data_IF_923680329227
#
_entry.id   IF_923680329227
#
_cell.length_a   1.000
_cell.length_b   1.000
_cell.length_c   1.000
_cell.angle_alpha   90.00
_cell.angle_beta   90.00
_cell.angle_gamma   90.00
#
_symmetry.space_group_name_H-M   'P 1'
#
loop_
_entity.id
_entity.type
_entity.pdbx_description
1 polymer ?
#
# COMPACT_ATOMS: atom_id res chain seq x y z
N UNK A 1 9.40 -4.08 18.67
CA UNK A 1 9.14 -5.23 17.45
C UNK A 1 8.35 -5.05 16.63
N UNK A 2 6.87 -4.45 16.29
CA UNK A 2 6.34 -3.78 15.75
C UNK A 2 6.56 -2.87 14.70
N UNK A 3 7.24 -1.36 15.61
CA UNK A 3 8.00 -0.22 14.92
C UNK A 3 9.39 -0.94 14.00
N UNK A 4 10.19 -1.68 14.42
CA UNK A 4 10.88 -2.23 13.38
C UNK A 4 10.54 -3.30 12.05
N UNK A 5 9.51 -3.50 12.89
CA UNK A 5 9.17 -4.44 11.13
C UNK A 5 8.00 -3.35 9.93
N UNK A 6 7.46 -2.60 11.18
CA UNK A 6 6.97 -1.45 10.15
C UNK A 6 8.17 -0.62 9.37
N UNK A 7 9.25 -0.37 10.01
CA UNK A 7 10.86 0.86 9.50
C UNK A 7 11.06 -0.40 8.39
N UNK A 8 11.26 -1.76 8.89
CA UNK A 8 12.21 -2.65 7.41
C UNK A 8 10.74 -2.94 6.50
N UNK A 9 9.83 -2.48 6.52
CA UNK A 9 8.76 -2.83 5.16
C UNK A 9 8.27 -1.49 4.71
N UNK A 10 8.81 -0.11 5.41
CA UNK A 10 8.80 0.90 4.91
C UNK A 10 9.97 1.31 4.08
N UNK A 11 11.27 0.77 3.91
CA UNK A 11 12.35 0.54 3.52
C UNK A 11 12.04 -0.45 2.03
N UNK A 12 11.49 -1.46 2.32
CA UNK A 12 11.71 -1.98 1.32
C UNK A 12 10.91 -1.41 0.50
N UNK A 13 9.68 -0.87 0.43
CA UNK A 13 8.36 0.07 -0.21
C UNK A 13 9.14 0.88 -0.92
N UNK A 14 10.01 1.92 -0.46
CA UNK A 14 10.94 3.04 -0.62
C UNK A 14 11.94 2.24 -1.93
N UNK A 15 12.38 1.42 -2.05
CA UNK A 15 13.35 1.11 -3.12
C UNK A 15 12.36 1.15 -4.78
N UNK A 16 13.51 1.61 -5.26
CA UNK A 16 12.96 2.08 -7.31
C UNK A 16 12.62 0.96 -8.21
N UNK A 17 13.19 -0.11 -7.67
CA UNK A 17 13.20 -1.18 -8.16
C UNK A 17 11.76 -2.03 -7.48
N UNK A 18 11.02 -1.96 -6.86
CA UNK A 18 9.96 -2.44 -6.44
C UNK A 18 8.90 -2.87 -7.08
N UNK A 19 9.01 -4.74 -6.95
CA UNK A 19 7.93 -4.95 -7.82
C UNK A 19 6.45 -4.70 -6.72
N UNK A 20 5.23 -4.57 -7.46
CA UNK A 20 3.84 -4.08 -7.04
C UNK A 20 3.59 -5.01 -6.38
N UNK A 21 3.62 -6.51 -6.74
CA UNK A 21 3.22 -7.55 -6.13
C UNK A 21 3.73 -8.24 -5.12
N UNK A 22 5.29 -7.76 -4.70
CA UNK A 22 6.12 -8.23 -3.79
C UNK A 22 5.68 -6.86 -2.51
N UNK A 23 5.42 -5.64 -2.94
CA UNK A 23 4.71 -4.97 -2.00
C UNK A 23 3.76 -4.53 -1.54
N UNK A 24 2.41 -5.77 -2.13
CA UNK A 24 1.11 -5.99 -1.65
C UNK A 24 1.68 -7.29 -1.07
N UNK A 25 2.34 -7.90 -0.87
CA UNK A 25 2.72 -9.03 0.02
C UNK A 25 3.10 -8.63 1.21
N UNK A 26 4.21 -7.23 0.89
CA UNK A 26 4.99 -7.18 2.07
C UNK A 26 3.90 -6.34 3.07
N UNK A 27 2.70 -5.38 2.47
CA UNK A 27 1.71 -4.87 3.44
C UNK A 27 0.84 -5.69 4.25
N UNK A 28 0.63 -6.97 3.26
CA UNK A 28 -0.62 -7.45 4.00
C UNK A 28 0.55 -8.72 5.19
N UNK A 29 1.50 -8.89 5.07
CA UNK A 29 1.98 -9.34 5.48
C UNK A 29 2.59 -8.14 7.31
N UNK A 30 2.29 -7.47 6.95
CA UNK A 30 2.51 -6.22 8.10
C UNK A 30 0.95 -6.37 8.42
N UNK A 31 0.07 -6.05 7.68
CA UNK A 31 -1.21 -6.10 8.38
C UNK A 31 -1.52 -7.51 9.33
N UNK A 32 -1.23 -8.61 9.25
CA UNK A 32 -1.62 -9.73 9.49
C UNK A 32 -0.73 -10.02 11.03
N UNK A 33 0.55 -9.04 11.09
CA UNK A 33 1.28 -8.99 12.26
C UNK A 33 1.02 -8.47 12.90
N UNK A 34 0.34 -7.21 12.45
CA UNK A 34 -0.03 -6.35 13.37
C UNK A 34 -1.41 -6.89 14.54
N UNK A 35 -2.18 -7.48 13.25
CA UNK A 35 -3.47 -8.09 13.97
C UNK A 35 -3.41 -9.39 15.52
N UNK A 36 -2.12 -10.44 14.67
CA UNK A 36 -1.45 -10.97 15.80
C UNK A 36 -0.78 -10.05 16.84
N UNK A 37 -0.13 -8.77 16.91
CA UNK A 37 0.47 -8.60 18.48
C UNK A 37 -0.86 -7.75 18.63
N UNK A 38 -2.07 -7.54 17.96
CA UNK A 38 -3.02 -6.74 18.72
C UNK A 38 -3.49 -8.00 19.67
N UNK A 39 -3.89 -9.17 19.26
CA UNK A 39 -4.75 -10.10 19.99
C UNK A 39 -3.77 -11.36 20.81
N UNK A 40 -2.62 -11.18 20.66
CA UNK A 40 -1.54 -12.01 21.60
C UNK A 40 -0.39 -11.36 21.70
N UNK A 41 0.04 -9.80 21.78
CA UNK A 41 1.10 -9.76 21.57
C UNK A 41 1.19 -8.78 23.21
N UNK A 42 -0.07 -8.75 24.17
CA UNK A 42 0.01 -7.76 25.09
C UNK A 42 0.81 -8.10 26.41
N UNK A 43 0.77 -9.64 26.51
CA UNK A 43 1.37 -10.32 27.69
C UNK A 43 3.01 -10.25 27.21
N UNK A 44 3.35 -10.79 26.36
CA UNK A 44 4.87 -10.74 25.97
C UNK A 44 5.80 -9.55 25.94
N UNK A 45 4.74 -8.53 25.43
CA UNK A 45 5.18 -7.23 25.72
C UNK A 45 5.00 -6.86 27.35
N UNK A 46 4.19 -6.99 27.82
CA UNK A 46 4.40 -6.80 29.58
C UNK A 46 5.09 -7.27 30.38
N UNK A 47 5.68 -8.10 30.24
CA UNK A 47 6.68 -9.48 30.23
C UNK A 47 7.92 -8.61 30.51
N UNK A 48 8.33 -8.53 29.35
CA UNK A 48 9.65 -7.44 28.76
C UNK A 48 9.58 -6.39 29.19
N UNK A 49 9.00 -5.59 29.48
CA UNK A 49 9.04 -4.11 30.41
C UNK A 49 9.15 -4.44 31.62
N UNK A 50 8.54 -5.43 32.59
CA UNK A 50 8.63 -5.74 33.76
C UNK A 50 10.04 -6.09 34.03
N UNK A 51 10.87 -7.38 33.26
CA UNK A 51 11.79 -7.40 33.21
C UNK A 51 12.75 -6.37 32.90
N UNK A 52 12.68 -5.62 31.83
CA UNK A 52 13.70 -4.15 31.72
C UNK A 52 13.29 -3.02 33.26
N UNK A 53 12.39 -3.11 33.55
CA UNK A 53 11.91 -1.83 34.67
C UNK A 53 13.27 -2.74 35.83
N UNK A 54 12.74 -3.96 35.79
CA UNK A 54 13.89 -4.59 37.13
C UNK A 54 15.24 -4.42 36.86
N UNK A 55 15.68 -3.98 35.47
CA UNK A 55 16.81 -4.19 35.59
C UNK A 55 17.23 -2.78 35.51
N UNK A 56 16.80 -2.27 35.28
CA UNK A 56 16.59 0.07 35.39
C UNK A 56 16.76 0.13 36.81
N UNK A 57 16.06 -0.52 38.10
CA UNK A 57 15.49 -0.31 38.99
C UNK A 57 14.47 0.58 39.26
N UNK A 58 13.83 0.82 37.94
CA UNK A 58 11.89 1.39 37.67
C UNK A 58 11.36 0.88 38.31
N UNK A 59 10.23 1.75 38.95
CA UNK A 59 8.99 0.94 39.90
C UNK A 59 7.96 0.80 38.40
N UNK A 60 7.53 -0.32 38.56
CA UNK A 60 6.39 -0.88 37.70
C UNK A 60 5.24 -0.49 38.39
N UNK A 61 4.34 0.42 37.51
CA UNK A 61 3.18 0.93 38.78
C UNK A 61 2.26 -0.15 38.86
N UNK A 62 1.45 0.16 39.83
CA UNK A 62 0.48 -1.10 40.49
C UNK A 62 -0.89 -1.15 39.16
N UNK A 63 -0.98 -2.44 38.79
CA UNK A 63 -1.73 -2.62 37.46
C UNK A 63 -3.50 -2.39 37.93
N UNK A 64 -3.29 -2.57 39.41
CA UNK A 64 -4.78 -2.69 39.81
C UNK A 64 -5.52 -1.25 40.34
N UNK A 65 -4.12 -0.16 40.00
CA UNK A 65 -5.06 1.34 40.78
C UNK A 65 -5.45 1.83 39.65
N UNK A 66 -6.89 2.40 39.99
CA UNK A 66 -7.33 3.26 39.41
C UNK A 66 -7.05 4.86 38.83
N UNK A 67 -6.68 5.22 37.81
CA UNK A 67 -6.26 6.49 37.15
C UNK A 67 -7.10 6.94 36.49
N UNK A 68 -7.27 8.61 36.46
CA UNK A 68 -8.13 9.38 35.35
C UNK A 68 -8.43 8.78 33.91
N UNK A 69 -9.04 7.92 33.21
CA UNK A 69 -9.15 8.00 31.68
C UNK A 69 -8.72 9.46 31.13
N UNK A 70 -7.79 9.11 30.48
CA UNK A 70 -7.48 9.95 28.99
C UNK A 70 -8.44 11.03 28.16
N UNK A 71 -8.81 12.09 28.35
CA UNK A 71 -9.60 12.69 27.23
C UNK A 71 -11.25 12.92 27.84
N UNK A 72 -11.14 13.15 29.09
CA UNK A 72 -12.38 13.29 29.62
C UNK A 72 -13.01 14.42 30.05
N UNK A 73 -13.94 15.25 29.47
CA UNK A 73 -13.81 16.47 30.44
C UNK A 73 -14.21 15.97 31.91
N UNK A 74 -13.57 17.05 32.75
CA UNK A 74 -13.39 17.74 34.37
C UNK A 74 -14.54 16.93 34.86
N UNK A 75 -15.97 17.31 34.38
CA UNK A 75 -17.11 16.45 34.88
C UNK A 75 -17.38 14.99 34.45
N UNK A 76 -16.71 14.53 33.91
CA UNK A 76 -16.99 13.03 33.80
C UNK A 76 -15.79 12.34 33.27
N UNK A 77 -15.21 12.04 34.33
CA UNK A 77 -13.65 11.59 35.02
C UNK A 77 -14.42 10.19 35.25
N UNK A 78 -14.56 9.23 33.81
CA UNK A 78 -14.15 8.04 33.95
C UNK A 78 -13.08 7.25 34.57
N UNK A 79 -12.55 6.40 35.80
CA UNK A 79 -11.64 5.86 36.38
C UNK A 79 -11.38 4.33 35.88
N UNK A 80 -10.40 4.28 35.41
CA UNK A 80 -10.19 2.74 34.71
C UNK A 80 -8.67 1.94 35.66
N UNK A 81 -8.54 1.23 35.42
CA UNK A 81 -7.33 0.75 36.10
C UNK A 81 -6.02 1.12 35.15
N UNK A 82 -5.11 0.95 35.87
CA UNK A 82 -3.54 1.31 35.01
C UNK A 82 -3.54 0.04 33.96
N UNK A 83 -3.92 -1.08 34.50
CA UNK A 83 -4.21 -1.70 33.30
C UNK A 83 -4.78 -2.02 32.43
N UNK A 84 -6.18 -1.14 32.47
CA UNK A 84 -6.74 -1.22 31.47
C UNK A 84 -6.46 0.47 30.35
N UNK A 85 -6.33 0.87 31.11
CA UNK A 85 -5.05 2.46 30.38
C UNK A 85 -3.95 1.81 29.39
N UNK A 86 -2.91 1.10 30.04
CA UNK A 86 -1.57 0.43 29.31
C UNK A 86 -2.20 -0.38 28.18
N UNK A 87 -3.13 -1.21 28.51
CA UNK A 87 -3.67 -2.31 27.26
C UNK A 87 -4.49 -1.95 26.42
N UNK A 88 -5.53 -0.98 26.92
CA UNK A 88 -6.35 -0.30 26.11
C UNK A 88 -6.36 0.65 25.52
N UNK A 89 -5.92 1.93 26.10
CA UNK A 89 -6.12 3.32 25.65
C UNK A 89 -4.45 3.49 24.69
N UNK A 90 -3.76 2.79 25.56
CA UNK A 90 -2.63 3.02 24.78
C UNK A 90 -2.28 1.66 23.67
N UNK A 91 -1.98 0.18 24.13
CA UNK A 91 -1.33 -0.77 23.54
C UNK A 91 -2.15 -0.49 22.32
N UNK A 92 -3.67 -1.13 22.84
CA UNK A 92 -5.07 -1.49 21.59
C UNK A 92 -5.13 -0.25 20.43
N UNK A 93 -5.14 0.95 21.21
CA UNK A 93 -5.42 1.99 20.65
C UNK A 93 -4.41 2.13 19.05
N UNK A 94 -3.32 2.26 19.92
CA UNK A 94 -1.71 2.37 18.75
C UNK A 94 -2.07 1.31 17.53
N UNK A 95 -1.81 -0.06 18.12
CA UNK A 95 -2.47 -0.63 16.68
C UNK A 95 -3.40 -0.19 15.87
N UNK A 96 -5.08 -0.38 16.84
CA UNK A 96 -6.30 0.02 16.02
C UNK A 96 -5.95 1.14 15.18
N UNK A 97 -5.19 2.76 15.35
CA UNK A 97 -5.25 3.46 14.29
C UNK A 97 -4.16 3.17 13.63
N UNK A 98 -3.03 2.51 13.38
CA UNK A 98 -2.32 1.61 12.62
C UNK A 98 -2.87 1.09 11.16
N UNK A 99 -3.55 -0.02 12.17
CA UNK A 99 -4.80 -1.13 10.83
C UNK A 99 -5.54 0.07 10.10
N UNK A 100 -6.09 0.69 11.15
CA UNK A 100 -7.34 1.55 10.31
C UNK A 100 -6.69 2.54 8.84
N UNK A 101 -5.21 2.65 9.28
CA UNK A 101 -5.14 4.08 8.12
C UNK A 101 -4.05 3.42 7.72
N UNK A 102 -3.90 1.94 7.39
CA UNK A 102 -3.33 0.98 6.18
C UNK A 102 -4.10 0.04 6.07
N UNK A 103 -5.90 -0.07 6.34
CA UNK A 103 -7.12 -0.36 5.78
C UNK A 103 -7.52 0.55 4.61
N UNK A 104 -7.32 2.00 5.36
CA UNK A 104 -7.76 2.90 4.76
C UNK A 104 -7.06 3.15 3.26
N UNK A 105 -5.83 3.12 3.77
CA UNK A 105 -4.92 3.31 1.96
C UNK A 105 -4.72 1.65 1.00
N UNK A 106 -5.12 0.87 1.29
CA UNK A 106 -4.34 -0.40 0.85
C UNK A 106 -5.78 -1.44 1.32
N UNK A 107 -6.93 -0.73 0.45
CA UNK A 107 -8.40 -1.90 1.03
C UNK A 107 -8.27 -3.11 0.21
N UNK A 108 -9.00 -3.75 -0.07
CA UNK A 108 -8.90 -5.09 -0.74
C UNK A 108 -9.29 -4.92 -2.04
N UNK A 109 -10.25 -3.71 -2.25
CA UNK A 109 -10.24 -3.20 -3.68
C UNK A 109 -8.97 -2.37 -4.44
N UNK A 110 -8.39 -1.71 -3.76
CA UNK A 110 -6.98 -0.83 -4.17
C UNK A 110 -6.30 -1.91 -4.28
N UNK A 111 -5.66 -2.93 -3.35
CA UNK A 111 -4.78 -4.17 -3.27
C UNK A 111 -5.21 -4.90 -4.81
N UNK A 112 -6.48 -5.40 -4.99
CA UNK A 112 -6.56 -6.23 -6.18
C UNK A 112 -6.47 -5.22 -7.38
N UNK A 113 -6.17 -4.46 -7.23
CA UNK A 113 -6.26 -3.52 -8.51
C UNK A 113 -5.58 -3.10 -9.01
N UNK A 114 -4.05 -2.60 -8.00
CA UNK A 114 -2.48 -3.01 -7.90
C UNK A 114 -2.19 -4.06 -8.42
N UNK A 115 -2.94 -5.57 -7.58
CA UNK A 115 -2.08 -6.39 -8.51
C UNK A 115 -2.59 -6.90 -9.59
N UNK A 116 -3.53 -6.64 -10.54
CA UNK A 116 -4.03 -6.88 -11.69
C UNK A 116 -3.30 -6.03 -12.79
N UNK A 117 -3.08 -4.65 -12.28
CA UNK A 117 -2.37 -3.91 -13.09
C UNK A 117 -0.76 -4.24 -13.41
N UNK A 118 -0.12 -5.14 -11.83
CA UNK A 118 1.32 -5.30 -12.09
C UNK A 118 1.35 -6.35 -13.69
N UNK A 119 0.40 -7.23 -13.26
CA UNK A 119 0.36 -7.67 -15.18
C UNK A 119 0.64 -6.95 -16.42
N UNK A 120 0.27 -5.59 -16.28
CA UNK A 120 0.87 -5.12 -17.55
C UNK A 120 2.39 -4.80 -17.21
N UNK A 121 3.18 -5.28 -16.74
CA UNK A 121 4.29 -4.95 -16.24
C UNK A 121 5.38 -5.19 -17.32
N UNK A 122 5.91 -4.51 -18.06
CA UNK A 122 7.19 -4.76 -19.46
C UNK A 122 8.09 -5.10 -18.98
N UNK A 123 8.51 -5.25 -17.89
CA UNK A 123 9.91 -5.66 -17.38
C UNK A 123 9.71 -7.23 -17.80
N UNK A 124 11.12 -7.59 -18.03
CA UNK A 124 11.48 -9.28 -18.31
C UNK A 124 10.38 -9.45 -19.28
N UNK A 125 10.52 -9.12 -20.65
CA UNK A 125 9.72 -9.33 -21.63
C UNK A 125 7.99 -9.76 -21.07
N UNK A 126 7.37 -8.57 -20.41
CA UNK A 126 5.97 -9.28 -19.75
C UNK A 126 5.95 -10.77 -19.15
N UNK A 127 7.43 -11.09 -18.21
CA UNK A 127 7.06 -12.45 -17.29
C UNK A 127 5.90 -12.17 -16.41
N UNK A 128 5.25 -11.08 -15.80
CA UNK A 128 4.63 -11.35 -15.54
C UNK A 128 3.17 -11.06 -15.66
N UNK A 129 2.93 -11.53 -17.42
CA UNK A 129 1.84 -11.05 -18.28
C UNK A 129 0.47 -12.03 -17.89
N UNK A 130 -0.69 -11.96 -17.07
CA UNK A 130 -1.72 -12.68 -16.74
C UNK A 130 -2.94 -12.23 -17.32
N UNK A 131 -3.15 -13.19 -18.26
CA UNK A 131 -4.72 -12.76 -18.76
C UNK A 131 -6.20 -12.73 -18.10
N UNK A 132 -6.00 -13.27 -17.06
CA UNK A 132 -6.99 -13.23 -16.06
C UNK A 132 -7.19 -12.19 -15.11
N UNK A 133 -5.88 -11.88 -14.52
CA UNK A 133 -5.57 -10.32 -13.87
C UNK A 133 -6.52 -9.41 -14.61
N UNK A 134 -5.90 -9.55 -15.90
CA UNK A 134 -6.42 -8.19 -16.73
C UNK A 134 -7.68 -8.22 -17.08
N UNK A 135 -8.68 -9.20 -17.26
CA UNK A 135 -10.18 -9.43 -17.45
C UNK A 135 -10.34 -8.70 -16.31
N UNK A 136 -10.06 -9.14 -15.04
CA UNK A 136 -10.32 -8.68 -13.90
C UNK A 136 -10.08 -7.21 -13.64
N UNK A 137 -8.88 -6.65 -14.24
CA UNK A 137 -8.82 -5.27 -14.05
C UNK A 137 -10.00 -4.09 -14.59
N UNK A 138 -10.18 -5.08 -16.36
CA UNK A 138 -11.41 -4.85 -17.30
C UNK A 138 -13.54 -4.78 -16.42
N UNK A 139 -13.04 -5.94 -15.51
CA UNK A 139 -14.37 -6.04 -14.55
C UNK A 139 -14.84 -4.65 -13.79
N UNK A 140 -13.41 -4.42 -13.08
CA UNK A 140 -13.59 -3.30 -12.02
C UNK A 140 -13.39 -2.26 -12.90
N UNK A 141 -13.28 -1.92 -14.11
CA UNK A 141 -13.62 -1.02 -14.70
C UNK A 141 -14.85 -0.81 -15.84
N UNK A 142 -15.92 -1.30 -15.18
CA UNK A 142 -16.89 -1.70 -15.79
C UNK A 142 -17.72 -0.36 -16.82
N UNK A 143 -17.22 0.78 -16.19
CA UNK A 143 -17.81 1.96 -16.75
C UNK A 143 -17.03 2.18 -18.20
N UNK A 144 -15.67 1.94 -18.71
CA UNK A 144 -14.90 1.99 -19.63
C UNK A 144 -14.87 0.04 -20.68
N UNK A 145 -15.47 -0.57 -19.99
CA UNK A 145 -15.45 -2.19 -21.07
C UNK A 145 -16.55 -2.67 -20.37
N UNK A 146 -17.71 -2.76 -21.76
CA UNK A 146 -19.25 -3.50 -21.70
C UNK A 146 -18.95 -4.93 -21.92
N UNK A 147 -19.80 -5.87 -21.47
CA UNK A 147 -19.96 -7.36 -21.71
C UNK A 147 -19.33 -7.83 -22.75
N UNK A 148 -19.42 -6.97 -24.10
CA UNK A 148 -18.97 -7.65 -25.08
C UNK A 148 -17.49 -7.30 -25.12
N UNK A 149 -17.05 -6.28 -24.85
CA UNK A 149 -15.05 -5.63 -24.47
C UNK A 149 -14.65 -7.14 -23.94
N UNK A 150 -15.36 -7.37 -22.89
CA UNK A 150 -15.10 -8.29 -21.51
C UNK A 150 -14.83 -9.62 -21.97
N UNK A 151 -16.07 -10.25 -23.19
CA UNK A 151 -16.05 -11.17 -23.76
C UNK A 151 -14.50 -11.65 -24.89
N UNK A 152 -14.45 -10.59 -25.68
CA UNK A 152 -13.66 -10.40 -26.54
C UNK A 152 -12.15 -10.19 -26.36
N UNK A 153 -11.87 -9.65 -25.24
CA UNK A 153 -10.42 -9.07 -24.68
C UNK A 153 -9.51 -10.16 -23.86
N UNK A 154 -10.00 -11.89 -23.19
CA UNK A 154 -9.13 -12.40 -23.69
C UNK A 154 -8.26 -12.90 -24.69
N UNK A 155 -8.48 -12.69 -26.05
CA UNK A 155 -8.15 -13.70 -26.84
C UNK A 155 -7.28 -12.02 -27.59
N UNK A 156 -7.80 -10.84 -27.67
CA UNK A 156 -6.89 -9.86 -28.11
C UNK A 156 -5.39 -9.50 -26.88
N UNK A 157 -5.84 -9.94 -25.81
CA UNK A 157 -4.74 -9.69 -24.64
C UNK A 157 -3.87 -11.06 -24.79
N UNK A 158 -4.15 -12.35 -25.82
CA UNK A 158 -3.33 -13.92 -25.74
C UNK A 158 -2.48 -13.01 -27.33
N UNK A 159 -3.27 -12.88 -28.24
CA UNK A 159 -2.26 -12.16 -29.63
C UNK A 159 -1.47 -11.29 -29.19
N UNK A 160 -1.74 -10.18 -28.27
CA UNK A 160 -1.06 -8.96 -27.59
C UNK A 160 0.54 -9.39 -27.28
N UNK A 161 0.06 -10.52 -26.55
CA UNK A 161 1.18 -11.05 -25.97
C UNK A 161 1.97 -11.67 -26.95
N UNK A 162 1.91 -12.40 -27.68
CA UNK A 162 2.52 -13.27 -28.80
C UNK A 162 3.49 -12.07 -29.64
N UNK A 163 2.68 -11.34 -29.40
CA UNK A 163 3.36 -9.77 -30.83
C UNK A 163 4.24 -9.08 -29.94
N UNK A 164 3.90 -9.18 -28.73
CA UNK A 164 5.22 -7.81 -28.34
C UNK A 164 6.55 -9.07 -27.62
N UNK A 165 6.44 -10.06 -27.44
CA UNK A 165 7.14 -10.95 -27.27
C UNK A 165 8.21 -10.85 -28.30
N UNK A 166 7.91 -11.17 -29.70
CA UNK A 166 8.22 -11.33 -30.98
C UNK A 166 9.02 -10.11 -31.57
N UNK A 167 8.38 -8.81 -30.61
CA UNK A 167 8.82 -7.52 -31.73
C UNK A 167 9.80 -7.07 -31.01
N UNK A 168 10.90 -6.49 -31.54
CA UNK A 168 12.21 -6.30 -31.22
C UNK A 168 11.96 -4.50 -30.49
N UNK A 169 10.65 -4.33 -30.98
CA UNK A 169 10.78 -2.93 -31.01
C UNK A 169 10.33 -2.60 -28.94
N UNK A 170 9.67 -3.54 -28.34
CA UNK A 170 9.58 -3.90 -27.62
C UNK A 170 10.62 -4.03 -26.02
N UNK A 171 11.52 -4.58 -27.09
CA UNK A 171 12.60 -5.43 -26.26
C UNK A 171 13.74 -4.48 -25.04
N UNK A 172 13.60 -4.64 -24.23
CA UNK A 172 14.08 -3.74 -23.00
C UNK A 172 12.94 -2.72 -22.62
N UNK A 173 12.12 -2.55 -22.82
CA UNK A 173 10.89 -1.67 -22.31
C UNK A 173 10.55 -2.09 -20.72
N UNK A 174 10.72 -0.80 -20.04
CA UNK A 174 11.00 -1.11 -18.23
C UNK A 174 9.54 -0.18 -17.73
N UNK A 175 8.99 0.37 -19.10
CA UNK A 175 8.04 1.30 -18.72
C UNK A 175 6.79 1.23 -19.48
N UNK A 176 5.50 1.21 -18.84
CA UNK A 176 3.75 1.32 -19.57
C UNK A 176 3.97 2.38 -20.43
N UNK A 177 4.65 3.45 -20.54
CA UNK A 177 3.96 4.52 -21.11
C UNK A 177 4.88 4.58 -22.53
N UNK A 178 6.42 3.96 -22.14
CA UNK A 178 7.45 3.53 -23.49
C UNK A 178 6.31 2.63 -24.66
N UNK A 179 5.81 1.57 -23.84
CA UNK A 179 4.53 0.58 -24.31
C UNK A 179 3.62 1.17 -24.83
N UNK A 180 2.93 2.20 -24.79
CA UNK A 180 1.96 3.31 -24.86
C UNK A 180 2.32 3.67 -26.12
N UNK A 181 3.85 4.59 -26.34
CA UNK A 181 3.98 5.07 -26.89
C UNK A 181 4.42 4.53 -28.42
N UNK A 182 4.97 2.78 -28.24
CA UNK A 182 5.29 1.99 -29.27
C UNK A 182 4.03 1.76 -29.95
N UNK A 183 2.98 1.28 -29.24
CA UNK A 183 1.73 0.98 -29.74
C UNK A 183 1.22 1.95 -30.47
N UNK A 184 1.46 3.49 -30.31
CA UNK A 184 0.53 3.99 -31.26
C UNK A 184 1.73 4.47 -32.41
N UNK A 185 3.10 4.39 -32.59
CA UNK A 185 4.05 4.35 -33.69
C UNK A 185 3.71 2.96 -34.71
N UNK A 186 3.55 2.19 -34.17
CA UNK A 186 3.49 0.84 -34.57
C UNK A 186 1.34 0.59 -34.89
N UNK A 187 0.80 1.40 -34.84
CA UNK A 187 -0.45 1.51 -34.73
C UNK A 187 -1.46 -0.12 -34.20
N UNK A 188 -0.47 -0.29 -33.13
CA UNK A 188 -0.87 -1.74 -32.88
C UNK A 188 -2.18 -0.98 -31.91
N UNK A 189 -1.90 0.07 -31.50
CA UNK A 189 -3.80 0.46 -30.84
C UNK A 189 -4.59 0.27 -31.67
N UNK A 190 -4.49 0.45 -32.71
CA UNK A 190 -5.96 0.29 -33.30
C UNK A 190 -6.50 -0.84 -33.65
N UNK A 191 -5.51 -2.03 -33.74
CA UNK A 191 -5.16 -3.81 -33.58
C UNK A 191 -5.73 -4.53 -32.67
N UNK A 192 -4.87 -3.62 -30.98
CA UNK A 192 -5.39 -4.24 -30.28
C UNK A 192 -5.80 -2.79 -28.95
N UNK A 193 -7.27 -3.05 -29.31
CA UNK A 193 -7.94 -1.64 -28.81
C UNK A 193 -8.20 -1.52 -27.47
N UNK A 194 -8.53 -3.01 -27.10
CA UNK A 194 -9.36 -3.62 -25.60
C UNK A 194 -7.78 -3.35 -24.71
N UNK A 195 -6.57 -3.89 -25.62
CA UNK A 195 -5.73 -3.69 -24.51
C UNK A 195 -5.10 -2.08 -24.29
N UNK A 196 -4.79 -1.40 -25.62
CA UNK A 196 -4.76 -0.40 -25.05
C UNK A 196 -5.46 0.90 -24.32
N UNK A 197 -6.55 0.31 -24.31
CA UNK A 197 -7.36 1.18 -23.14
C UNK A 197 -7.05 0.95 -21.81
N UNK A 198 -6.93 -0.27 -21.07
CA UNK A 198 -6.06 -0.91 -20.10
C UNK A 198 -4.79 -0.11 -20.23
N UNK A 199 -4.36 -0.04 -20.56
CA UNK A 199 -2.53 0.59 -20.55
C UNK A 199 -2.70 2.03 -20.39
N UNK A 200 -4.06 2.70 -20.98
CA UNK A 200 -4.23 4.19 -20.56
C UNK A 200 -5.30 4.37 -19.05
N UNK A 201 -5.51 3.06 -19.15
CA UNK A 201 -6.36 3.55 -17.54
C UNK A 201 -5.26 3.27 -16.48
N UNK A 202 -4.87 2.34 -16.72
CA UNK A 202 -2.95 1.99 -15.99
C UNK A 202 -2.37 3.00 -15.75
N UNK A 203 -2.08 3.74 -16.82
CA UNK A 203 -1.44 4.90 -17.06
C UNK A 203 -1.75 6.14 -16.02
N UNK A 204 -3.35 6.39 -16.12
CA UNK A 204 -4.25 7.19 -15.06
C UNK A 204 -3.45 7.66 -14.01
N UNK A 205 -3.81 6.02 -13.37
CA UNK A 205 -3.54 5.98 -12.01
C UNK A 205 -2.86 6.14 -11.43
N UNK A 206 -2.61 6.85 -9.80
CA UNK A 206 -1.49 7.71 -9.64
C UNK A 206 -0.44 6.34 -9.04
N UNK A 207 -0.50 5.37 -9.63
CA UNK A 207 0.73 4.22 -8.90
C UNK A 207 2.28 5.16 -8.95
N UNK A 208 2.25 6.65 -9.23
CA UNK A 208 3.76 7.37 -9.05
C UNK A 208 3.10 8.23 -7.70
N UNK A 209 2.03 7.85 -7.10
CA UNK A 209 2.49 8.29 -5.59
C UNK A 209 3.15 8.58 -4.50
N UNK A 210 3.98 7.60 -4.81
CA UNK A 210 5.05 7.50 -3.93
C UNK A 210 6.39 8.62 -4.18
N UNK A 211 6.31 8.96 -5.26
CA UNK A 211 7.09 9.95 -6.16
C UNK A 211 7.03 11.31 -5.65
N UNK A 212 5.42 11.53 -5.36
CA UNK A 212 4.89 12.92 -5.40
C UNK A 212 4.87 12.86 -4.41
N UNK A 213 4.64 11.96 -3.47
CA UNK A 213 4.09 11.57 -1.76
C UNK A 213 5.78 12.26 -1.35
N UNK A 214 6.98 11.45 -2.17
CA UNK A 214 8.26 12.13 -1.50
C UNK A 214 8.11 13.43 -1.90
N UNK A 215 8.44 13.88 -3.16
CA UNK A 215 8.24 15.90 -3.01
C UNK A 215 7.49 16.21 -2.60
N UNK A 216 6.23 15.98 -2.37
CA UNK A 216 5.21 16.53 -0.77
C UNK A 216 5.97 16.70 0.03
N UNK A 217 6.50 15.60 0.38
CA UNK A 217 6.99 15.27 2.20
C UNK A 217 8.07 16.35 1.59
N UNK A 218 9.06 15.88 0.56
CA UNK A 218 9.94 17.16 1.03
C UNK A 218 9.68 18.75 0.65
N UNK A 219 8.85 18.97 0.38
CA UNK A 219 8.12 20.16 -0.04
C UNK A 219 7.28 20.78 1.48
N UNK A 220 7.03 19.37 2.03
CA UNK A 220 6.29 19.79 3.75
C UNK A 220 7.57 20.41 4.44
N UNK A 221 8.62 20.00 4.33
CA UNK A 221 10.17 20.31 4.95
C UNK A 221 10.42 21.85 4.74
N UNK A 222 10.16 22.42 3.46
CA UNK A 222 11.06 23.14 3.00
C UNK A 222 9.56 24.04 2.92
N UNK A 223 8.37 24.09 2.99
CA UNK A 223 7.83 24.66 3.78
C UNK A 223 7.21 24.98 4.61
N UNK A 224 7.96 25.34 5.47
CA UNK A 224 7.74 25.71 7.30
C UNK A 224 6.75 27.02 7.38
N UNK A 225 5.79 26.41 8.28
CA UNK A 225 5.09 28.46 8.61
C UNK A 225 5.30 29.56 8.57
N UNK A 226 6.87 29.43 9.13
CA UNK A 226 7.69 30.76 9.32
C UNK A 226 7.94 31.23 7.39
N UNK A 227 8.75 30.16 6.42
CA UNK A 227 8.44 30.73 5.33
C UNK A 227 7.28 30.95 4.22
N UNK A 228 6.40 30.87 4.84
CA UNK A 228 4.97 31.20 3.90
C UNK A 228 4.96 33.02 4.64
N UNK A 229 5.16 33.41 5.87
CA UNK A 229 5.03 34.88 6.17
C UNK A 229 6.35 35.37 5.42
N UNK A 230 7.44 34.53 5.37
CA UNK A 230 8.36 36.02 4.22
C UNK A 230 7.82 35.70 2.64
N UNK A 231 6.80 37.70 2.56
CA UNK A 231 6.37 37.45 1.20
C UNK A 231 7.96 38.36 0.61
N UNK A 232 7.75 38.43 -0.37
CA UNK A 232 8.65 38.90 -1.55
C UNK A 232 8.94 40.26 -1.34
#
# INVERSE_FOLDING_TARGET
MVIHFIAISSRALQRKDQDIVEAMHLIMGVKERLQDTRDNGWEPLFKRVKSFCDKNQNKVPNMDKEVNARGTSARRRQKVTNMHFYHVEIFLAAIDAILTEMNHRFSEVSSELLVCMAALNPRNSFSSFDVDKLVRLAEIYAEDFDVGHILLLPSELKEFHIRVRNNKEFLGCTELSKVAEIMVKTKMNTSYPLVYRLIELTLILPVATASVERILSAMSLIKTDLRNKMGD
#
